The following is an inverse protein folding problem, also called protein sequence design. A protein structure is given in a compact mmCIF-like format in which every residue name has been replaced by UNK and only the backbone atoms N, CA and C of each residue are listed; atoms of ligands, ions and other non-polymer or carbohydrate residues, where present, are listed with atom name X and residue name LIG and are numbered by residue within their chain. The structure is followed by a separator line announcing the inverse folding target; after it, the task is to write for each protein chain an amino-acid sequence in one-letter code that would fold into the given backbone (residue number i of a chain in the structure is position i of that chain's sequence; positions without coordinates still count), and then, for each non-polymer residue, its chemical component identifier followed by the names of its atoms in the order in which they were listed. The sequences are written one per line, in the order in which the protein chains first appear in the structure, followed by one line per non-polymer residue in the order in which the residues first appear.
data_IF_252590897629
#
_entry.id   IF_252590897629
#
_cell.length_a   1.000
_cell.length_b   1.000
_cell.length_c   1.000
_cell.angle_alpha   90.00
_cell.angle_beta   90.00
_cell.angle_gamma   90.00
#
_symmetry.space_group_name_H-M   'P 1'
#
loop_
_entity.id
_entity.type
_entity.pdbx_description
1 polymer ?
#
# COMPACT_ATOMS: atom_id res chain seq x y z
N UNK A 1 9.82 -29.47 -9.62
CA UNK A 1 9.14 -28.16 -9.58
C UNK A 1 8.45 -27.50 -8.29
N UNK A 2 7.53 -28.30 -7.60
CA UNK A 2 7.26 -28.09 -5.99
C UNK A 2 8.09 -27.23 -4.81
N UNK A 3 9.61 -27.52 -4.91
CA UNK A 3 9.98 -26.53 -4.43
C UNK A 3 10.69 -25.44 -4.55
N UNK A 4 10.49 -25.32 -5.99
CA UNK A 4 11.09 -23.97 -6.58
C UNK A 4 9.35 -23.07 -6.16
N UNK A 5 8.11 -23.56 -6.52
CA UNK A 5 7.20 -22.81 -5.97
C UNK A 5 7.03 -22.37 -4.81
N UNK A 6 7.61 -23.05 -3.68
CA UNK A 6 7.70 -22.67 -2.22
C UNK A 6 8.55 -21.83 -1.87
N UNK A 7 9.45 -21.96 -2.51
CA UNK A 7 10.67 -20.93 -1.95
C UNK A 7 9.97 -19.31 -2.68
N UNK A 8 9.40 -19.31 -3.78
CA UNK A 8 8.85 -17.91 -4.58
C UNK A 8 8.05 -17.42 -3.55
N UNK A 9 7.00 -18.28 -3.01
CA UNK A 9 6.31 -18.00 -2.22
C UNK A 9 7.04 -17.28 -0.97
N UNK A 10 7.52 -18.14 -0.19
CA UNK A 10 8.64 -17.67 0.84
C UNK A 10 9.04 -16.33 1.01
N UNK A 11 9.72 -16.29 -0.17
CA UNK A 11 10.15 -14.74 -0.63
C UNK A 11 9.63 -13.66 -0.50
N UNK A 12 8.18 -14.32 -1.28
CA UNK A 12 7.60 -13.23 -1.90
C UNK A 12 6.88 -12.57 -0.14
N UNK A 13 6.51 -13.60 0.57
CA UNK A 13 5.98 -13.33 2.08
C UNK A 13 7.24 -12.39 2.93
N UNK A 14 8.05 -13.12 2.54
CA UNK A 14 9.05 -12.33 3.61
C UNK A 14 9.43 -10.94 3.16
N UNK A 15 9.49 -10.89 1.64
CA UNK A 15 9.28 -9.37 1.29
C UNK A 15 8.15 -8.55 1.88
N UNK A 16 6.58 -9.18 1.54
CA UNK A 16 5.64 -8.72 2.23
C UNK A 16 5.74 -7.74 3.48
N UNK A 17 6.40 -8.80 4.74
CA UNK A 17 6.52 -8.73 5.44
C UNK A 17 7.54 -7.33 6.45
N UNK A 18 8.34 -7.38 5.45
CA UNK A 18 9.44 -6.24 5.50
C UNK A 18 8.93 -4.92 5.46
N UNK A 19 8.14 -5.23 4.08
CA UNK A 19 7.14 -3.52 3.47
C UNK A 19 6.14 -3.11 4.20
N UNK A 20 5.52 -3.97 5.18
CA UNK A 20 4.77 -3.75 6.64
C UNK A 20 5.25 -3.59 7.96
N UNK A 21 6.67 -4.26 7.76
CA UNK A 21 6.89 -3.06 9.01
C UNK A 21 7.81 -2.00 8.59
N UNK A 22 8.22 -1.65 7.17
CA UNK A 22 8.71 -0.37 7.49
C UNK A 22 7.42 0.71 6.87
N UNK A 23 6.28 0.38 6.80
CA UNK A 23 4.88 1.09 6.52
C UNK A 23 4.90 1.27 8.11
N UNK A 24 4.79 0.40 9.13
CA UNK A 24 4.28 0.89 10.58
C UNK A 24 5.45 1.15 11.42
N UNK A 25 6.53 1.68 10.93
CA UNK A 25 7.66 2.38 11.68
C UNK A 25 7.69 3.40 12.25
N UNK A 26 6.22 4.52 11.99
CA UNK A 26 6.43 5.33 12.30
C UNK A 26 4.38 5.61 12.97
N UNK A 27 4.30 6.66 13.27
CA UNK A 27 2.35 7.29 13.92
C UNK A 27 2.55 8.00 12.60
N UNK A 28 2.85 8.77 12.32
CA UNK A 28 2.63 9.82 11.52
C UNK A 28 1.78 9.20 10.40
N UNK A 29 0.65 9.81 10.17
CA UNK A 29 -0.73 9.12 9.08
C UNK A 29 0.07 9.83 7.66
N UNK A 30 0.87 10.71 7.45
CA UNK A 30 1.17 11.49 6.13
C UNK A 30 2.60 10.60 5.82
N UNK A 31 3.88 10.35 6.72
CA UNK A 31 4.74 9.21 6.51
C UNK A 31 4.72 7.79 6.31
N UNK A 32 3.46 7.08 7.06
CA UNK A 32 2.68 5.81 6.69
C UNK A 32 2.05 5.69 5.48
N UNK A 33 1.53 6.51 5.39
CA UNK A 33 0.71 6.54 3.50
C UNK A 33 1.81 7.13 1.99
N UNK A 34 2.54 7.68 2.89
CA UNK A 34 3.28 8.09 1.64
C UNK A 34 4.91 6.53 1.36
N UNK A 35 4.82 6.27 3.01
CA UNK A 35 6.12 4.95 2.48
C UNK A 35 5.10 3.93 1.85
N UNK A 36 3.85 3.24 2.80
CA UNK A 36 3.09 2.52 1.52
C UNK A 36 3.12 2.77 0.37
N UNK A 37 2.92 4.02 0.09
CA UNK A 37 2.71 3.95 -1.83
C UNK A 37 3.91 3.58 -2.46
N UNK A 38 5.10 4.31 -2.02
CA UNK A 38 6.34 4.15 -2.50
C UNK A 38 6.98 2.07 -2.66
N UNK A 39 6.46 1.58 -1.39
CA UNK A 39 6.74 0.50 -1.01
C UNK A 39 5.98 -0.43 -2.03
N UNK A 40 4.72 -0.27 -2.22
CA UNK A 40 4.10 -0.94 -2.61
C UNK A 40 4.02 -0.55 -4.68
N UNK A 41 4.09 0.44 -4.94
CA UNK A 41 4.76 0.56 -6.68
C UNK A 41 5.86 0.05 -6.78
N UNK A 42 6.97 -0.31 -5.80
CA UNK A 42 8.31 -0.93 -6.42
C UNK A 42 8.19 -2.34 -5.94
N UNK A 43 7.51 -2.72 -5.47
CA UNK A 43 6.77 -4.22 -5.49
C UNK A 43 5.89 -4.26 -6.51
N UNK A 44 4.94 -4.13 -7.04
CA UNK A 44 4.19 -4.08 -7.90
C UNK A 44 4.69 -4.05 -9.27
N UNK A 45 5.82 -3.11 -9.40
CA UNK A 45 6.57 -2.62 -10.51
C UNK A 45 5.07 -1.92 -11.24
N UNK A 46 4.49 -0.80 -10.61
CA UNK A 46 3.57 -0.22 -11.52
C UNK A 46 4.03 1.13 -11.66
N UNK A 47 3.01 2.15 -12.23
CA UNK A 47 3.53 3.57 -12.44
C UNK A 47 2.89 4.27 -11.53
N UNK A 48 1.56 4.37 -11.03
CA UNK A 48 0.56 4.60 -9.78
C UNK A 48 0.44 4.03 -8.77
N UNK A 49 0.48 4.11 -7.78
CA UNK A 49 -0.36 3.67 -6.91
C UNK A 49 -1.22 4.60 -5.47
N UNK A 50 -2.29 4.71 -5.65
CA UNK A 50 -3.21 5.58 -4.55
C UNK A 50 -3.71 4.81 -3.49
N UNK A 51 -4.37 5.55 -2.17
CA UNK A 51 -4.63 4.76 -1.40
C UNK A 51 -6.02 6.10 -1.06
N UNK A 52 -7.06 5.72 -1.45
CA UNK A 52 -8.30 6.67 -0.80
C UNK A 52 -9.28 5.39 0.13
N UNK A 53 -8.95 6.82 1.08
CA UNK A 53 -10.51 6.55 2.12
C UNK A 53 -11.69 7.18 1.83
N UNK A 54 -12.20 6.07 2.27
CA UNK A 54 -14.24 6.05 1.49
C UNK A 54 -14.37 6.21 3.11
N UNK A 55 -14.87 8.10 2.74
CA UNK A 55 -16.19 8.31 4.10
C UNK A 55 -17.13 7.87 4.00
N UNK A 56 -17.82 7.48 4.87
CA UNK A 56 -19.19 6.72 4.61
C UNK A 56 -20.23 7.86 4.52
N UNK A 57 -20.26 9.30 5.39
CA UNK A 57 -20.38 10.68 5.22
C UNK A 57 -20.39 10.89 3.49
N UNK A 58 -20.65 10.96 2.68
CA UNK A 58 -20.92 11.39 1.39
C UNK A 58 -22.62 12.41 1.94
N UNK A 59 -22.36 13.58 2.14
CA UNK A 59 -23.14 14.17 2.17
C UNK A 59 -23.00 15.98 1.25
N UNK A 60 -21.73 15.67 1.02
CA UNK A 60 -21.02 16.74 0.87
C UNK A 60 -20.54 17.42 -0.34
N UNK A 61 -20.48 17.18 -1.87
CA UNK A 61 -19.63 17.18 -3.07
C UNK A 61 -21.05 17.29 -4.29
N UNK A 62 -22.05 18.34 -3.66
CA UNK A 62 -22.62 18.57 -5.01
C UNK A 62 -23.02 20.46 -4.34
N UNK A 63 -22.60 21.19 -4.08
CA UNK A 63 -22.65 22.53 -4.08
C UNK A 63 -21.34 22.96 -4.01
N UNK A 64 -20.93 24.04 -5.08
CA UNK A 64 -20.28 24.85 -5.62
C UNK A 64 -18.76 24.60 -6.60
N UNK A 65 -19.42 24.05 -8.23
CA UNK A 65 -18.78 23.74 -9.08
C UNK A 65 -19.93 24.58 -10.73
N UNK A 66 -20.37 25.52 -10.31
CA UNK A 66 -20.89 26.48 -11.15
C UNK A 66 -21.29 28.04 -10.18
#
# INVERSE_FOLDING_TARGET
MQNIQLQKIAEREKLLGQISQRIRQSLDLTEILSTAVREVREFLQVDCVAIARLNPDRKQLSKNLW
#
